data_IF_821125894012
#
_entry.id   IF_821125894012
#
_cell.length_a   1.000
_cell.length_b   1.000
_cell.length_c   1.000
_cell.angle_alpha   90.00
_cell.angle_beta   90.00
_cell.angle_gamma   90.00
#
_symmetry.space_group_name_H-M   'P 1'
#
loop_
_entity.id
_entity.type
_entity.pdbx_description
1 polymer ?
#
# COMPACT_ATOMS: atom_id res chain seq x y z
N UNK A 1 -7.13 10.03 19.51
CA UNK A 1 -7.85 10.33 21.01
C UNK A 1 -9.28 8.80 20.48
N UNK A 2 -9.81 8.25 21.63
CA UNK A 2 -10.57 7.23 21.47
C UNK A 2 -11.83 7.44 20.85
N UNK A 3 -12.26 6.68 19.75
CA UNK A 3 -13.40 6.95 18.63
C UNK A 3 -13.02 8.17 17.41
N UNK A 4 -12.00 8.51 17.10
CA UNK A 4 -11.56 9.40 16.29
C UNK A 4 -11.28 8.94 15.13
N UNK A 5 -11.80 9.79 14.39
CA UNK A 5 -11.57 9.50 12.68
C UNK A 5 -10.60 10.58 11.68
N UNK A 6 -9.60 9.97 11.68
CA UNK A 6 -8.57 10.58 10.59
C UNK A 6 -8.31 10.05 9.01
N UNK A 7 -8.59 11.08 8.61
CA UNK A 7 -8.56 10.85 6.73
C UNK A 7 -7.01 11.50 6.50
N UNK A 8 -5.89 11.15 6.11
CA UNK A 8 -5.03 11.97 5.32
C UNK A 8 -4.44 11.65 4.40
N UNK A 9 -5.05 12.74 3.45
CA UNK A 9 -4.32 12.40 2.37
C UNK A 9 -3.64 13.14 1.49
N UNK A 10 -2.53 12.23 0.44
CA UNK A 10 -1.32 13.01 0.43
C UNK A 10 -1.32 12.87 -1.34
N UNK A 11 -0.64 13.43 -2.37
CA UNK A 11 -0.58 13.29 -4.12
C UNK A 11 0.95 14.15 -3.70
N UNK A 12 1.91 13.39 -4.43
CA UNK A 12 3.56 13.79 -3.77
C UNK A 12 3.66 13.62 -5.59
N UNK A 13 4.13 14.88 -6.22
CA UNK A 13 4.34 15.06 -7.96
C UNK A 13 5.90 15.62 -7.91
N UNK A 14 6.25 14.91 -7.31
CA UNK A 14 7.97 15.60 -6.81
C UNK A 14 8.68 15.99 -8.43
N UNK A 15 9.91 16.58 -8.54
CA UNK A 15 10.84 16.51 -9.93
C UNK A 15 11.83 15.35 -9.72
N UNK A 16 12.43 15.09 -11.01
CA UNK A 16 12.26 13.46 -11.21
C UNK A 16 14.11 13.82 -10.38
N UNK A 17 14.61 14.54 -9.78
CA UNK A 17 15.75 15.07 -9.50
C UNK A 17 16.23 15.12 -7.51
N UNK A 18 14.18 14.43 -6.89
CA UNK A 18 13.92 14.73 -5.85
C UNK A 18 14.03 13.11 -4.85
N UNK A 19 14.65 13.02 -3.85
CA UNK A 19 14.67 11.64 -2.92
C UNK A 19 13.68 12.12 -2.02
N UNK A 20 12.95 11.70 -2.09
CA UNK A 20 11.65 11.34 -1.03
C UNK A 20 11.21 10.28 0.28
N UNK A 21 12.17 10.49 0.93
CA UNK A 21 12.10 9.24 2.27
C UNK A 21 10.93 10.04 2.93
N UNK A 22 10.26 9.41 3.32
CA UNK A 22 9.28 9.84 4.17
C UNK A 22 9.19 8.84 5.16
N UNK A 23 8.92 8.81 6.68
CA UNK A 23 8.18 8.65 7.60
C UNK A 23 6.61 8.74 7.85
N UNK A 24 6.20 7.82 8.16
CA UNK A 24 4.59 8.23 8.46
C UNK A 24 4.24 7.50 9.42
N UNK A 25 3.53 8.00 10.69
CA UNK A 25 3.02 6.85 11.76
C UNK A 25 1.68 7.56 12.56
N UNK A 26 0.66 6.96 13.02
CA UNK A 26 -0.03 6.88 13.74
C UNK A 26 -0.34 5.78 14.25
N UNK A 27 -1.13 6.26 15.68
CA UNK A 27 -1.94 5.44 16.78
C UNK A 27 -3.16 5.60 16.74
N UNK A 28 -3.52 4.57 16.48
CA UNK A 28 -5.26 4.58 16.57
C UNK A 28 -5.75 4.03 18.28
N UNK A 29 -6.26 4.14 19.04
CA UNK A 29 -6.59 3.84 19.98
C UNK A 29 -8.48 3.68 19.98
N UNK A 30 -8.74 2.99 21.59
CA UNK A 30 -10.53 2.21 21.29
C UNK A 30 -11.34 2.77 20.29
N UNK A 31 -11.66 2.10 19.14
CA UNK A 31 -12.79 2.63 17.72
C UNK A 31 -12.33 3.64 17.09
N UNK A 32 -10.88 4.02 17.24
CA UNK A 32 -10.21 5.26 16.60
C UNK A 32 -9.99 4.23 15.18
N UNK A 33 -10.55 5.30 14.20
CA UNK A 33 -9.86 4.90 12.73
C UNK A 33 -8.87 5.95 11.84
N UNK A 34 -8.28 5.36 11.18
CA UNK A 34 -6.81 6.07 10.57
C UNK A 34 -6.87 5.71 8.90
N UNK A 35 -6.96 6.50 8.15
CA UNK A 35 -7.09 6.15 6.63
C UNK A 35 -5.69 6.95 6.26
N UNK A 36 -4.82 6.18 5.34
CA UNK A 36 -4.13 6.59 5.00
C UNK A 36 -4.42 6.87 3.03
N UNK A 37 -4.50 8.12 2.73
CA UNK A 37 -4.30 7.54 1.26
C UNK A 37 -3.39 8.61 0.36
N UNK A 38 -2.64 7.55 -0.33
CA UNK A 38 -1.44 8.19 -1.00
C UNK A 38 -1.38 8.01 -2.54
N UNK A 39 -1.02 8.83 -3.18
CA UNK A 39 -0.42 9.17 -4.61
C UNK A 39 0.78 9.31 -4.82
N UNK A 40 1.56 8.74 -5.10
CA UNK A 40 3.06 9.04 -5.37
C UNK A 40 3.13 8.96 -7.03
N UNK A 41 3.40 9.94 -7.17
CA UNK A 41 3.73 10.45 -8.94
C UNK A 41 4.99 10.53 -9.43
N UNK A 42 5.43 11.39 -8.49
CA UNK A 42 6.72 12.19 -9.12
C UNK A 42 7.76 11.53 -8.42
N UNK A 43 9.22 12.31 -7.62
CA UNK A 43 10.81 11.66 -7.66
C UNK A 43 11.50 10.60 -8.54
N UNK A 44 12.31 10.59 -8.22
CA UNK A 44 13.31 9.44 -8.78
C UNK A 44 13.51 8.71 -8.08
N UNK A 45 13.33 8.82 -6.59
CA UNK A 45 12.93 7.73 -5.64
C UNK A 45 11.97 8.33 -4.56
N UNK A 46 11.26 7.02 -4.25
CA UNK A 46 10.01 7.56 -2.89
C UNK A 46 10.22 5.95 -2.70
N UNK A 47 10.43 6.25 -0.91
CA UNK A 47 10.45 5.19 0.25
C UNK A 47 9.86 5.50 0.92
N UNK A 48 8.69 5.32 1.02
CA UNK A 48 7.21 5.46 2.18
C UNK A 48 6.39 4.16 2.27
N UNK A 49 6.70 4.22 3.78
CA UNK A 49 5.82 2.85 4.21
C UNK A 49 4.57 3.60 5.84
N UNK A 50 3.60 4.29 5.30
CA UNK A 50 2.79 4.46 6.60
C UNK A 50 2.53 3.44 7.24
N UNK A 51 2.35 3.69 8.89
CA UNK A 51 2.41 2.65 9.42
C UNK A 51 1.16 3.11 10.55
N UNK A 52 0.66 1.78 11.13
CA UNK A 52 -0.47 2.17 12.12
C UNK A 52 -0.57 1.62 12.81
N UNK A 53 -0.57 1.78 14.26
CA UNK A 53 -0.55 1.11 15.61
C UNK A 53 -2.08 0.66 15.97
N UNK A 54 -2.60 0.04 16.13
CA UNK A 54 -4.32 -0.12 16.86
C UNK A 54 -3.55 -1.04 17.90
N UNK A 55 -3.53 -0.05 18.90
CA UNK A 55 -2.73 0.04 20.28
C UNK A 55 -4.31 -0.32 21.06
N UNK A 56 -5.71 -0.13 20.83
CA UNK A 56 -6.59 -0.38 21.92
C UNK A 56 -7.74 -0.96 20.96
N UNK A 57 -8.67 -1.89 21.89
CA UNK A 57 -9.65 -2.92 21.07
C UNK A 57 -10.74 -1.59 20.19
N UNK A 58 -11.43 -2.57 18.82
CA UNK A 58 -12.23 -2.18 18.30
C UNK A 58 -11.58 -0.91 17.04
N UNK A 59 -9.77 -0.55 16.85
CA UNK A 59 -9.23 -0.01 15.95
C UNK A 59 -9.18 -0.27 15.22
N UNK A 60 -9.25 0.72 14.02
CA UNK A 60 -9.42 0.01 12.73
C UNK A 60 -7.96 1.17 11.66
N UNK A 61 -7.59 0.63 10.98
CA UNK A 61 -6.45 1.19 10.06
C UNK A 61 -6.67 0.69 8.65
N UNK A 62 -6.65 1.84 8.06
CA UNK A 62 -6.83 1.65 6.12
C UNK A 62 -5.47 2.15 5.65
N UNK A 63 -5.20 2.02 4.32
CA UNK A 63 -4.33 2.61 3.69
C UNK A 63 -4.81 2.05 1.97
N UNK A 64 -4.70 3.15 1.52
CA UNK A 64 -4.95 2.78 -0.34
C UNK A 64 -3.67 4.10 -0.34
N UNK A 65 -2.52 3.30 -1.37
CA UNK A 65 -1.53 3.53 -1.67
C UNK A 65 -1.63 3.67 -3.62
N UNK A 66 -1.14 4.54 -4.12
CA UNK A 66 -1.64 4.73 -5.68
C UNK A 66 0.07 4.76 -5.95
N UNK A 67 0.67 4.13 -6.73
CA UNK A 67 2.18 4.47 -7.68
C UNK A 67 1.94 4.80 -8.50
N UNK A 68 2.51 5.83 -9.63
CA UNK A 68 3.50 5.66 -10.50
C UNK A 68 4.72 5.51 -11.33
N UNK A 69 5.16 4.66 -11.69
CA UNK A 69 6.47 4.79 -11.64
C UNK A 69 6.80 4.99 -13.62
N UNK A 70 7.46 6.27 -13.71
CA UNK A 70 7.55 6.21 -15.21
C UNK A 70 9.23 6.21 -15.19
N UNK A 71 9.80 6.76 -16.46
CA UNK A 71 11.41 6.53 -16.81
C UNK A 71 11.98 7.64 -15.41
N UNK A 72 13.11 6.19 -15.22
CA UNK A 72 14.18 7.00 -14.35
C UNK A 72 13.78 7.03 -12.90
N UNK A 73 12.20 6.57 -12.65
CA UNK A 73 11.36 6.52 -11.14
C UNK A 73 11.98 4.91 -10.49
N UNK A 74 11.83 5.41 -9.10
CA UNK A 74 11.31 4.05 -8.33
C UNK A 74 11.01 4.44 -6.96
N UNK A 75 9.73 3.94 -7.05
CA UNK A 75 8.49 4.14 -6.19
C UNK A 75 8.28 3.03 -5.24
N UNK A 76 9.28 2.74 -4.20
CA UNK A 76 8.75 1.72 -3.05
C UNK A 76 8.14 2.25 -2.19
N UNK A 77 7.00 1.83 -2.19
CA UNK A 77 5.59 2.00 -1.47
C UNK A 77 5.11 1.28 -0.78
N UNK A 78 4.41 1.14 0.26
CA UNK A 78 3.86 0.19 0.95
C UNK A 78 3.44 0.84 2.25
N UNK A 79 2.97 -0.28 3.32
CA UNK A 79 2.41 0.31 4.35
C UNK A 79 2.63 -1.24 5.64
N UNK A 80 2.06 -0.20 6.66
CA UNK A 80 2.54 -1.17 8.15
C UNK A 80 1.21 -1.05 8.70
N UNK A 81 0.96 -2.55 9.24
CA UNK A 81 -0.28 -2.58 9.81
C UNK A 81 -0.16 -3.55 11.36
N UNK A 82 0.19 -2.57 12.59
CA UNK A 82 -0.02 -3.38 13.53
C UNK A 82 -0.79 -3.25 14.45
N UNK A 83 -1.34 -4.72 15.00
CA UNK A 83 -2.16 -5.16 15.74
C UNK A 83 -2.05 -5.26 16.97
N UNK A 84 -2.08 -4.43 17.96
CA UNK A 84 -1.30 -4.29 19.51
C UNK A 84 -2.81 -4.78 20.37
N UNK A 85 -4.07 -4.72 19.80
CA UNK A 85 -4.90 -5.19 20.75
C UNK A 85 -6.44 -6.16 20.35
N UNK A 86 -7.08 -6.95 21.19
CA UNK A 86 -8.28 -7.66 20.71
C UNK A 86 -9.06 -6.68 19.64
N UNK A 87 -9.73 -7.32 18.49
CA UNK A 87 -11.13 -6.78 17.76
C UNK A 87 -10.76 -5.82 17.13
N UNK A 88 -9.37 -5.53 16.19
CA UNK A 88 -9.00 -4.72 15.71
C UNK A 88 -9.02 -4.98 14.28
N UNK A 89 -9.11 -3.87 13.09
CA UNK A 89 -8.88 -4.19 11.88
C UNK A 89 -8.05 -3.43 10.96
N UNK A 90 -7.38 -4.11 9.70
CA UNK A 90 -7.05 -3.55 8.63
C UNK A 90 -7.52 -3.67 7.32
N UNK A 91 -7.14 -2.76 6.39
CA UNK A 91 -7.02 -3.35 4.88
C UNK A 91 -6.03 -2.39 4.41
N UNK A 92 -5.28 -2.91 3.41
CA UNK A 92 -4.49 -2.51 3.02
C UNK A 92 -4.36 -2.62 1.19
N UNK A 93 -4.84 -1.39 0.70
CA UNK A 93 -4.86 -1.68 -0.75
C UNK A 93 -3.69 -0.51 -1.44
N UNK A 94 -2.77 -1.71 -2.40
CA UNK A 94 -1.99 -0.88 -3.20
C UNK A 94 -1.71 -1.33 -4.33
N UNK A 95 -1.85 -0.42 -5.59
CA UNK A 95 -1.85 -0.11 -6.63
C UNK A 95 -0.71 0.44 -7.22
N UNK A 96 -0.05 -0.26 -8.51
CA UNK A 96 0.92 0.40 -9.26
C UNK A 96 1.46 0.16 -10.48
N UNK A 97 1.38 1.09 -11.12
CA UNK A 97 2.12 1.04 -12.83
C UNK A 97 3.19 1.32 -13.02
N UNK A 98 3.73 0.79 -13.76
CA UNK A 98 5.11 0.98 -14.36
C UNK A 98 5.29 0.87 -15.61
N UNK A 99 5.72 2.08 -16.56
CA UNK A 99 6.26 2.23 -17.68
C UNK A 99 7.27 2.90 -17.62
N UNK A 100 7.78 3.03 -19.27
CA UNK A 100 9.11 3.71 -19.35
C UNK A 100 10.38 2.97 -18.94
N UNK A 101 10.46 2.02 -18.39
CA UNK A 101 11.67 1.32 -17.69
C UNK A 101 11.56 2.14 -16.02
N UNK A 102 10.08 2.53 -15.55
CA UNK A 102 10.22 2.64 -14.10
C UNK A 102 10.53 1.33 -13.33
N UNK A 103 10.24 1.62 -12.04
CA UNK A 103 10.31 0.34 -11.13
C UNK A 103 9.38 1.10 -10.00
N UNK A 104 8.68 -0.17 -9.83
CA UNK A 104 7.37 -0.25 -8.60
C UNK A 104 8.05 -0.92 -7.65
N UNK A 105 7.57 -1.11 -6.49
CA UNK A 105 8.12 -1.59 -5.52
C UNK A 105 6.42 -1.89 -4.37
N UNK A 106 6.37 -2.98 -3.51
CA UNK A 106 5.73 -2.84 -2.38
C UNK A 106 5.95 -3.80 -1.03
N UNK A 107 6.49 -3.18 -0.40
CA UNK A 107 6.65 -3.24 1.00
C UNK A 107 5.86 -3.32 2.18
N UNK A 108 5.55 -4.52 2.44
CA UNK A 108 4.54 -4.28 3.71
C UNK A 108 4.58 -5.13 4.36
N UNK A 109 4.26 -4.83 5.77
CA UNK A 109 4.12 -5.22 7.35
C UNK A 109 2.76 -5.31 7.34
N UNK A 110 2.13 -7.01 8.07
CA UNK A 110 1.13 -7.15 8.85
C UNK A 110 1.46 -7.65 10.20
N UNK A 111 1.50 -6.79 11.31
CA UNK A 111 2.18 -7.91 12.63
C UNK A 111 1.10 -7.92 13.46
N UNK A 112 0.41 -9.17 13.74
CA UNK A 112 -0.47 -9.31 14.90
C UNK A 112 0.59 -10.12 16.28
N UNK A 113 0.41 -9.01 17.07
CA UNK A 113 0.95 -9.35 18.81
C UNK A 113 0.32 -10.34 19.89
N UNK A 114 1.32 -11.13 20.32
CA UNK A 114 0.12 -11.89 21.33
C UNK A 114 -0.89 -11.02 22.25
N UNK A 115 -1.83 -11.73 21.90
CA UNK A 115 -3.61 -11.22 22.89
C UNK A 115 -4.34 -10.50 22.06
N UNK A 116 -3.74 -10.13 20.59
CA UNK A 116 -4.64 -9.38 20.01
C UNK A 116 -5.45 -10.21 19.28
N UNK A 117 -6.45 -11.19 19.96
CA UNK A 117 -7.42 -12.12 19.73
C UNK A 117 -8.77 -11.15 18.36
N UNK A 118 -8.72 -12.45 17.55
CA UNK A 118 -9.98 -11.75 16.61
C UNK A 118 -9.55 -10.47 15.73
N UNK A 119 -8.32 -10.02 15.75
CA UNK A 119 -7.97 -9.39 14.73
C UNK A 119 -8.31 -9.59 13.45
N UNK A 120 -8.80 -9.05 12.34
CA UNK A 120 -8.71 -9.26 10.70
C UNK A 120 -7.93 -7.80 9.99
N UNK A 121 -7.32 -8.78 8.90
CA UNK A 121 -6.53 -8.03 8.05
C UNK A 121 -6.57 -8.15 6.75
N UNK A 122 -6.49 -7.77 5.48
CA UNK A 122 -6.55 -7.43 4.28
C UNK A 122 -5.80 -7.01 3.57
N UNK A 123 -4.96 -7.39 2.88
CA UNK A 123 -3.70 -6.77 1.62
C UNK A 123 -4.10 -7.14 0.60
N UNK A 124 -4.37 -6.39 -0.05
CA UNK A 124 -4.44 -6.58 -1.63
C UNK A 124 -3.36 -5.50 -2.44
N UNK A 125 -2.50 -6.72 -3.16
CA UNK A 125 -1.64 -5.74 -4.10
C UNK A 125 -1.83 -5.38 -5.82
N UNK A 126 -2.08 -4.82 -6.64
CA UNK A 126 -2.10 -4.99 -7.83
C UNK A 126 -0.98 -4.40 -8.38
N UNK A 127 -0.43 -4.40 -9.59
CA UNK A 127 0.60 -3.91 -10.78
C UNK A 127 0.51 -4.30 -11.59
N UNK A 128 0.53 -3.42 -12.71
CA UNK A 128 0.07 -2.89 -13.63
C UNK A 128 1.31 -2.32 -14.25
N UNK A 129 2.39 -3.62 -15.48
CA UNK A 129 3.51 -3.45 -16.08
C UNK A 129 3.16 -2.88 -17.72
N UNK A 130 3.54 -1.74 -18.47
CA UNK A 130 2.90 -1.32 -19.54
C UNK A 130 3.98 -2.03 -20.70
N UNK A 131 5.36 -2.12 -20.27
CA UNK A 131 6.63 -2.36 -21.49
C UNK A 131 7.62 -3.56 -21.13
N UNK A 132 8.32 -3.57 -21.48
CA UNK A 132 9.35 -4.97 -21.10
C UNK A 132 10.59 -4.17 -20.36
N UNK A 133 10.55 -3.24 -20.47
CA UNK A 133 11.98 -2.49 -19.53
C UNK A 133 11.39 -2.01 -18.27
N UNK A 134 10.43 -1.93 -17.78
CA UNK A 134 9.63 -1.64 -16.49
C UNK A 134 9.58 -2.64 -15.64
N UNK A 135 9.63 -2.54 -14.38
CA UNK A 135 9.74 -3.34 -13.28
C UNK A 135 8.71 -3.68 -12.72
N UNK A 136 7.93 -4.74 -11.34
CA UNK A 136 7.59 -4.56 -10.23
C UNK A 136 7.94 -5.65 -9.36
N UNK A 137 8.09 -4.72 -8.30
CA UNK A 137 8.75 -6.08 -6.86
C UNK A 137 7.65 -6.32 -5.82
N UNK A 138 7.15 -6.99 -5.32
CA UNK A 138 6.60 -7.26 -4.44
C UNK A 138 7.30 -8.30 -3.17
N UNK A 139 6.97 -7.50 -1.76
CA UNK A 139 7.90 -7.51 -0.29
C UNK A 139 6.99 -8.28 0.84
N UNK A 140 6.02 -8.52 0.49
CA UNK A 140 4.82 -8.85 2.06
C UNK A 140 5.76 -9.56 2.90
N UNK A 141 6.05 -8.70 4.40
CA UNK A 141 6.31 -9.31 5.38
C UNK A 141 4.92 -9.68 6.52
N UNK A 142 4.60 -10.67 6.86
CA UNK A 142 3.87 -10.70 8.34
C UNK A 142 4.13 -11.68 9.28
N UNK A 143 4.11 -10.92 10.47
CA UNK A 143 3.90 -11.55 11.75
C UNK A 143 2.82 -11.84 12.96
N UNK A 144 3.18 -12.81 12.51
CA UNK A 144 1.42 -13.72 13.34
C UNK A 144 1.88 -14.17 15.13
N UNK A 145 1.63 -13.55 15.59
CA UNK A 145 2.01 -13.78 17.18
C UNK A 145 0.59 -14.40 17.69
N UNK A 146 -0.42 -14.72 17.45
CA UNK A 146 -1.79 -14.93 17.85
C UNK A 146 -2.60 -15.63 16.36
N UNK A 147 -3.42 -17.48 17.33
CA UNK A 147 -3.59 -17.98 15.92
C UNK A 147 -5.45 -17.55 15.67
N UNK A 148 -5.95 -16.92 16.61
CA UNK A 148 -7.44 -16.79 16.76
C UNK A 148 -7.36 -15.19 15.96
N UNK A 149 -7.16 -15.17 14.71
CA UNK A 149 -6.95 -14.16 13.33
C UNK A 149 -7.60 -14.22 12.23
N UNK A 150 -8.16 -13.57 11.54
CA UNK A 150 -8.23 -13.80 10.07
C UNK A 150 -7.16 -12.83 9.06
N UNK A 151 -6.45 -13.85 7.98
CA UNK A 151 -5.44 -12.27 7.67
C UNK A 151 -5.85 -13.07 6.36
N UNK A 152 -6.10 -12.43 4.98
CA UNK A 152 -5.72 -11.99 3.75
C UNK A 152 -5.24 -11.81 3.23
N UNK A 153 -4.30 -12.02 2.38
CA UNK A 153 -3.30 -11.07 1.01
C UNK A 153 -3.52 -11.62 -0.03
N UNK A 154 -3.63 -10.88 -1.33
CA UNK A 154 -3.69 -11.34 -2.33
C UNK A 154 -2.23 -10.88 -3.47
N UNK A 155 -2.30 -10.75 -4.71
CA UNK A 155 -1.29 -9.61 -5.17
C UNK A 155 -1.40 -10.25 -6.60
N UNK A 156 -1.32 -9.58 -7.31
CA UNK A 156 -1.59 -9.42 -8.64
C UNK A 156 -0.54 -8.93 -9.60
N UNK A 157 0.12 -9.14 -10.44
CA UNK A 157 0.78 -8.57 -11.18
C UNK A 157 0.82 -8.67 -12.93
N UNK A 158 -0.01 -8.20 -13.57
CA UNK A 158 -0.24 -8.16 -15.13
C UNK A 158 0.60 -7.50 -15.95
N UNK A 159 0.57 -8.33 -17.10
CA UNK A 159 1.19 -6.91 -18.16
C UNK A 159 0.29 -6.41 -19.12
N UNK A 160 0.06 -5.77 -19.93
CA UNK A 160 -0.82 -5.83 -20.71
C UNK A 160 -0.22 -6.08 -21.91
N UNK A 161 -1.18 -7.08 -22.96
CA UNK A 161 -0.61 -7.64 -24.30
C UNK A 161 -0.90 -6.95 -25.19
N UNK A 162 -0.44 -6.78 -26.19
CA UNK A 162 0.15 -5.70 -27.36
C UNK A 162 -1.94 -6.13 -28.09
N UNK A 163 -2.24 -7.16 -27.82
CA UNK A 163 -3.85 -7.43 -28.41
C UNK A 163 -4.52 -6.47 -27.13
N UNK A 164 -4.67 -6.40 -26.44
CA UNK A 164 -4.99 -5.92 -25.38
C UNK A 164 -5.13 -4.82 -25.65
N UNK A 165 -3.98 -3.70 -25.75
CA UNK A 165 -3.76 -1.98 -26.29
C UNK A 165 -4.13 -2.06 -27.30
N UNK A 166 -4.55 -3.06 -28.82
CA UNK A 166 -4.94 -2.86 -30.34
C UNK A 166 -6.90 -2.98 -29.72
N UNK A 167 -7.05 -3.85 -29.21
CA UNK A 167 -8.73 -3.10 -28.43
C UNK A 167 -9.38 -2.67 -28.09
N UNK A 168 -7.96 -2.20 -26.95
CA UNK A 168 -8.75 -0.94 -26.62
C UNK A 168 -8.76 0.49 -27.45
N UNK A 169 -7.45 0.49 -27.90
CA UNK A 169 -6.99 1.47 -29.52
C UNK A 169 -8.19 1.67 -30.37
N UNK A 170 -8.80 0.46 -30.69
CA UNK A 170 -9.58 0.17 -31.33
C UNK A 170 -11.14 0.66 -30.69
N UNK A 171 -11.22 0.58 -30.12
CA UNK A 171 -12.50 1.50 -29.00
C UNK A 171 -11.99 2.94 -28.80
N UNK A 172 -11.00 3.31 -29.08
CA UNK A 172 -11.07 4.82 -29.39
C UNK A 172 -10.40 5.22 -27.32
N UNK A 173 -9.81 4.17 -27.05
CA UNK A 173 -9.35 4.33 -25.50
C UNK A 173 -7.76 5.00 -26.14
N UNK A 174 -7.45 6.04 -26.29
CA UNK A 174 -5.68 6.64 -26.41
C UNK A 174 -4.40 6.08 -25.81
#
# INVERSE_FOLDING_TARGET
KKGGRCRYTTIQNWSNNVYNLVTKRAVAYANATMEWVDGNLGSKLTMKYPAIYMMEPGAHGEVLSIAFAGKGQHQDAGAKAVHCAPNTTSKIISKSISKDGGRAGYRGLVKVMKGAENCRSTVNCDALILDEDSRSDTYPYMEIEEDKVTIGHEATVSKIGDEQLFYLMARGIP
#
